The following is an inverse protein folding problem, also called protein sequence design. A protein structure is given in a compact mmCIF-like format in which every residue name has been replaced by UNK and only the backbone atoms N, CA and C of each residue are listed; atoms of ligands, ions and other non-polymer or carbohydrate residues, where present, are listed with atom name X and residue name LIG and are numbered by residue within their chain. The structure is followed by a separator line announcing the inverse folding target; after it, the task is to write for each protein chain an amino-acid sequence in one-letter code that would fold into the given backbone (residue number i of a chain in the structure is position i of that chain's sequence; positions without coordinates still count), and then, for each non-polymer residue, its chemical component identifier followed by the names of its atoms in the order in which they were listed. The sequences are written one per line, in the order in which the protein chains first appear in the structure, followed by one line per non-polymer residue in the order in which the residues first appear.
data_IF_001524821940
#
_entry.id   IF_001524821940
#
_cell.length_a   1.000
_cell.length_b   1.000
_cell.length_c   1.000
_cell.angle_alpha   90.00
_cell.angle_beta   90.00
_cell.angle_gamma   90.00
#
_symmetry.space_group_name_H-M   'P 1'
#
loop_
_entity.id
_entity.type
_entity.pdbx_description
1 polymer ?
#
# COMPACT_ATOMS: atom_id res chain seq x y z
N UNK A 1 32.15 17.51 1.37
CA UNK A 1 31.49 17.08 0.15
C UNK A 1 30.12 16.96 0.13
N UNK A 2 29.07 17.18 -0.76
CA UNK A 2 28.11 17.08 -1.39
C UNK A 2 27.35 15.35 -1.10
N UNK A 3 28.83 14.49 -1.33
CA UNK A 3 28.06 12.95 -1.59
C UNK A 3 29.10 12.66 -0.56
N UNK A 4 28.17 11.52 0.21
CA UNK A 4 29.03 10.52 0.95
C UNK A 4 30.03 9.68 0.68
N UNK A 5 29.57 9.26 -0.68
CA UNK A 5 29.76 8.13 -1.26
C UNK A 5 31.46 8.44 -2.08
N UNK A 6 31.09 9.63 -2.44
CA UNK A 6 32.55 10.10 -3.05
C UNK A 6 33.72 10.74 -2.12
N UNK A 7 33.31 11.02 -1.40
CA UNK A 7 33.98 11.01 0.26
C UNK A 7 35.02 9.63 0.40
N UNK A 8 34.14 9.09 0.71
CA UNK A 8 34.52 7.32 1.28
C UNK A 8 35.66 6.66 0.03
N UNK A 9 34.62 6.83 -1.16
CA UNK A 9 35.75 6.35 -2.57
C UNK A 9 36.73 7.01 -2.69
N UNK A 10 37.33 8.22 -2.89
CA UNK A 10 38.31 8.72 -2.78
C UNK A 10 39.33 8.69 -1.78
N UNK A 11 39.28 8.56 -0.47
CA UNK A 11 39.33 8.28 1.05
C UNK A 11 39.58 7.15 1.31
N UNK A 12 40.07 5.92 0.72
CA UNK A 12 39.67 4.58 1.31
C UNK A 12 40.66 3.43 0.65
N UNK A 13 41.44 4.10 -0.57
CA UNK A 13 41.72 3.65 -1.46
C UNK A 13 41.11 2.68 -2.54
N UNK A 14 39.57 2.62 -2.08
CA UNK A 14 38.88 1.76 -2.58
C UNK A 14 38.47 1.84 -4.34
N UNK A 15 38.53 3.13 -4.60
CA UNK A 15 38.58 3.67 -6.11
C UNK A 15 39.90 3.14 -6.50
N UNK A 16 39.84 2.73 -7.85
CA UNK A 16 40.93 1.94 -8.76
C UNK A 16 41.28 3.31 -9.16
N UNK A 17 42.87 3.62 -8.46
CA UNK A 17 43.68 4.48 -9.56
C UNK A 17 44.56 4.21 -11.05
N UNK A 18 44.08 4.81 -12.03
CA UNK A 18 45.11 4.60 -12.89
C UNK A 18 45.63 5.86 -13.92
N UNK A 19 46.55 6.23 -13.66
CA UNK A 19 47.25 7.49 -14.24
C UNK A 19 46.66 8.92 -13.35
N UNK A 20 46.81 8.86 -12.23
CA UNK A 20 46.38 9.66 -11.44
C UNK A 20 45.21 9.84 -11.04
N UNK A 21 44.15 9.29 -11.69
CA UNK A 21 42.86 9.39 -12.27
C UNK A 21 42.11 8.12 -11.57
N UNK A 22 40.99 8.69 -10.91
CA UNK A 22 39.92 7.29 -10.00
C UNK A 22 38.91 6.88 -11.20
N UNK A 23 39.12 5.77 -11.35
CA UNK A 23 37.75 4.56 -12.03
C UNK A 23 36.75 4.32 -11.06
N UNK A 24 35.86 4.73 -11.46
CA UNK A 24 34.59 4.51 -11.05
C UNK A 24 33.15 4.08 -11.92
N UNK A 25 32.61 2.60 -11.94
CA UNK A 25 32.18 2.24 -12.86
C UNK A 25 30.80 1.89 -12.50
N UNK A 26 29.85 3.14 -13.18
CA UNK A 26 28.56 3.08 -12.45
C UNK A 26 27.39 2.53 -13.99
N UNK A 27 27.51 1.36 -14.70
CA UNK A 27 26.52 1.40 -15.94
C UNK A 27 25.39 1.67 -15.97
N UNK A 28 24.77 1.84 -14.33
CA UNK A 28 23.42 2.11 -14.44
C UNK A 28 23.08 3.20 -14.28
N UNK A 29 24.17 4.44 -14.17
CA UNK A 29 23.88 6.20 -14.35
C UNK A 29 24.16 6.45 -15.58
N UNK A 30 23.32 6.88 -16.32
CA UNK A 30 23.13 6.84 -17.77
C UNK A 30 24.25 8.59 -17.98
N UNK A 31 25.17 8.69 -18.83
CA UNK A 31 26.03 10.16 -18.65
C UNK A 31 25.27 11.56 -18.99
N UNK A 32 23.58 11.86 -19.43
CA UNK A 32 22.85 12.63 -18.69
C UNK A 32 22.57 13.03 -17.23
N UNK A 33 22.29 11.55 -16.82
CA UNK A 33 21.75 12.19 -15.34
C UNK A 33 22.98 12.28 -14.71
N UNK A 34 23.89 11.84 -14.84
CA UNK A 34 25.56 12.17 -14.25
C UNK A 34 25.94 13.19 -14.07
N UNK A 35 25.73 13.85 -15.91
CA UNK A 35 26.36 15.08 -15.83
C UNK A 35 25.12 16.75 -14.90
N UNK A 36 23.87 16.31 -14.40
CA UNK A 36 22.85 16.98 -14.18
C UNK A 36 23.27 16.26 -12.32
N UNK A 37 23.80 15.18 -11.94
CA UNK A 37 23.95 15.04 -10.46
C UNK A 37 25.34 16.04 -10.21
N UNK A 38 26.25 16.42 -11.16
CA UNK A 38 27.67 16.38 -11.28
C UNK A 38 27.28 18.07 -10.92
N UNK A 39 26.30 18.40 -12.37
CA UNK A 39 26.18 20.24 -11.71
C UNK A 39 25.51 20.50 -10.75
N UNK A 40 24.68 19.65 -10.07
CA UNK A 40 24.25 20.18 -8.38
C UNK A 40 25.19 20.19 -7.92
N UNK A 41 26.17 18.78 -7.69
CA UNK A 41 27.48 18.79 -7.17
C UNK A 41 28.25 20.24 -6.68
N UNK A 42 28.86 20.30 -7.87
CA UNK A 42 29.46 22.18 -8.34
C UNK A 42 28.54 23.52 -8.14
N UNK A 43 27.20 23.64 -8.37
CA UNK A 43 26.79 24.47 -8.52
C UNK A 43 25.81 24.83 -6.99
N UNK A 44 25.66 23.87 -6.48
CA UNK A 44 24.62 23.65 -5.78
C UNK A 44 22.87 23.46 -6.64
N UNK A 45 22.30 23.88 -7.62
CA UNK A 45 21.42 23.85 -8.18
C UNK A 45 21.01 22.97 -9.41
N UNK A 46 19.87 22.34 -9.61
CA UNK A 46 19.18 21.23 -10.43
C UNK A 46 18.17 21.67 -11.42
N UNK A 47 18.41 21.31 -12.08
CA UNK A 47 16.69 22.12 -13.10
C UNK A 47 16.42 20.48 -13.54
N UNK A 48 15.12 20.36 -13.23
CA UNK A 48 14.46 19.02 -13.06
C UNK A 48 12.96 19.53 -14.24
N UNK A 49 12.78 20.33 -14.77
CA UNK A 49 11.68 20.71 -15.25
C UNK A 49 11.42 20.17 -16.87
N UNK A 50 12.71 19.91 -17.18
CA UNK A 50 12.44 19.23 -18.92
C UNK A 50 12.63 17.56 -18.17
N UNK A 51 12.45 16.89 -17.64
CA UNK A 51 12.44 15.83 -17.05
C UNK A 51 10.81 15.56 -17.15
N UNK A 52 11.00 14.12 -17.76
CA UNK A 52 9.90 13.35 -17.33
C UNK A 52 9.72 12.63 -15.82
N UNK A 53 8.66 12.09 -15.37
CA UNK A 53 8.55 11.23 -14.41
C UNK A 53 9.41 9.55 -14.37
N UNK A 54 9.58 8.81 -15.63
CA UNK A 54 10.48 7.70 -15.37
C UNK A 54 11.98 8.70 -14.99
N UNK A 55 12.39 9.78 -15.85
CA UNK A 55 13.80 10.45 -16.08
C UNK A 55 13.79 10.86 -14.41
N UNK A 56 13.34 11.37 -14.15
CA UNK A 56 12.71 11.66 -12.36
C UNK A 56 13.03 10.92 -11.48
N UNK A 57 12.65 9.53 -11.67
CA UNK A 57 12.84 7.98 -11.14
C UNK A 57 14.21 7.88 -10.99
N UNK A 58 14.46 7.76 -12.17
CA UNK A 58 15.97 6.86 -12.56
C UNK A 58 16.79 7.74 -11.97
N UNK A 59 17.06 9.26 -11.84
CA UNK A 59 17.62 10.14 -11.24
C UNK A 59 17.45 9.63 -9.59
N UNK A 60 16.38 9.76 -9.12
CA UNK A 60 16.26 9.45 -7.50
C UNK A 60 17.12 8.18 -7.48
N UNK A 61 17.12 7.17 -8.14
CA UNK A 61 17.72 5.87 -8.06
C UNK A 61 19.51 6.03 -7.98
N UNK A 62 19.41 6.38 -9.30
CA UNK A 62 21.00 7.36 -8.79
C UNK A 62 21.21 8.28 -8.25
N UNK A 63 20.98 8.98 -7.50
CA UNK A 63 21.01 9.70 -6.30
C UNK A 63 21.64 9.27 -4.76
N UNK A 64 20.19 8.03 -4.97
CA UNK A 64 20.04 7.18 -3.80
C UNK A 64 21.75 6.59 -3.76
N UNK A 65 22.29 5.93 -4.61
CA UNK A 65 23.43 5.26 -5.07
C UNK A 65 24.71 5.99 -4.85
N UNK A 66 24.87 7.50 -5.14
CA UNK A 66 25.82 8.31 -4.91
C UNK A 66 25.32 8.91 -3.40
N UNK A 67 24.12 8.77 -2.36
CA UNK A 67 24.04 9.16 -1.19
C UNK A 67 24.03 10.31 -1.13
N UNK A 68 23.09 10.93 -1.79
CA UNK A 68 23.36 12.44 -2.02
C UNK A 68 22.05 12.77 -1.54
N UNK A 69 21.94 13.29 0.08
CA UNK A 69 20.53 13.45 0.68
C UNK A 69 19.42 14.69 0.10
N UNK A 70 20.32 15.87 -0.02
CA UNK A 70 19.78 16.98 -0.16
C UNK A 70 18.83 16.76 -2.00
N UNK A 71 19.28 16.07 -2.72
CA UNK A 71 18.93 15.72 -4.00
C UNK A 71 17.87 14.48 -4.03
N UNK A 72 18.14 13.63 -3.09
CA UNK A 72 16.85 12.39 -2.56
C UNK A 72 15.69 12.98 -2.71
N UNK A 73 15.77 14.02 -1.57
CA UNK A 73 14.71 14.80 -0.86
C UNK A 73 13.65 15.79 -1.86
N UNK A 74 14.52 16.51 -2.42
CA UNK A 74 14.29 17.29 -3.84
C UNK A 74 13.07 16.11 -4.97
N UNK A 75 14.68 15.42 -5.47
CA UNK A 75 13.59 14.64 -6.48
C UNK A 75 12.14 13.98 -5.89
N UNK A 76 12.17 13.22 -4.69
CA UNK A 76 10.22 12.93 -4.40
C UNK A 76 9.79 14.31 -4.10
N UNK A 77 10.38 15.58 -3.95
CA UNK A 77 9.23 16.69 -3.80
C UNK A 77 8.67 16.79 -5.40
N UNK A 78 9.28 17.07 -6.09
CA UNK A 78 9.63 17.18 -7.47
C UNK A 78 8.15 16.26 -7.82
N UNK A 79 8.77 14.83 -8.13
CA UNK A 79 7.78 13.80 -8.53
C UNK A 79 6.52 14.22 -7.85
N UNK A 80 6.02 14.00 -6.38
CA UNK A 80 5.33 14.60 -6.03
C UNK A 80 4.37 15.78 -6.10
N UNK A 81 4.73 16.99 -6.91
CA UNK A 81 4.13 18.00 -6.48
C UNK A 81 3.92 17.93 -8.53
N UNK A 82 4.75 17.87 -9.32
CA UNK A 82 4.95 18.31 -10.78
C UNK A 82 4.09 16.86 -11.56
N UNK A 83 4.65 15.16 -10.98
CA UNK A 83 4.65 13.93 -11.93
C UNK A 83 3.47 13.15 -10.99
N UNK A 84 2.56 13.62 -10.68
CA UNK A 84 1.61 12.77 -9.47
C UNK A 84 0.78 12.08 -10.37
N UNK A 85 0.41 12.24 -11.71
CA UNK A 85 -0.34 11.67 -12.75
C UNK A 85 0.68 10.07 -12.96
N UNK A 86 1.85 9.90 -13.53
CA UNK A 86 3.08 9.21 -13.51
C UNK A 86 2.89 8.20 -12.66
N UNK A 87 3.16 8.86 -10.96
CA UNK A 87 3.22 7.96 -9.74
C UNK A 87 1.79 7.30 -9.78
N UNK A 88 0.61 7.49 -9.69
CA UNK A 88 -0.94 6.77 -9.88
C UNK A 88 -0.41 6.10 -10.68
N UNK A 89 -0.40 6.31 -11.90
CA UNK A 89 -0.41 5.20 -13.42
C UNK A 89 0.33 4.15 -12.57
N UNK A 90 1.55 4.35 -12.30
CA UNK A 90 2.77 3.92 -11.79
C UNK A 90 2.18 2.61 -10.64
N UNK A 91 1.96 2.83 -9.40
CA UNK A 91 1.42 3.13 -8.21
C UNK A 91 1.90 1.62 -8.19
N UNK A 92 1.51 0.46 -8.47
CA UNK A 92 1.55 -0.91 -7.92
C UNK A 92 3.09 -1.44 -8.33
N UNK A 93 3.82 -0.94 -9.34
CA UNK A 93 5.25 -1.27 -9.77
C UNK A 93 6.03 -0.38 -9.03
N UNK A 94 5.76 0.76 -8.91
CA UNK A 94 6.68 2.10 -8.09
C UNK A 94 6.26 1.24 -5.90
N UNK A 95 5.10 1.07 -5.83
CA UNK A 95 5.54 0.86 -4.56
C UNK A 95 6.07 -0.62 -3.84
N UNK A 96 6.34 -1.74 -4.75
CA UNK A 96 7.04 -2.25 -4.28
C UNK A 96 8.77 -1.88 -4.18
N UNK A 97 9.66 -1.15 -5.42
CA UNK A 97 9.98 -0.24 -5.13
C UNK A 97 10.65 0.80 -4.07
N UNK A 98 9.40 1.39 -3.97
CA UNK A 98 9.84 2.55 -2.30
C UNK A 98 9.62 2.09 -1.12
N UNK A 99 8.92 0.46 -1.43
CA UNK A 99 8.70 -0.02 -0.02
C UNK A 99 10.26 -0.60 0.69
N UNK A 100 10.93 -0.90 -0.75
CA UNK A 100 12.32 -1.65 0.08
C UNK A 100 13.35 -0.34 0.40
N UNK A 101 13.10 1.15 -0.04
CA UNK A 101 14.10 2.24 0.14
C UNK A 101 13.18 3.02 1.00
N UNK A 102 12.03 2.32 1.67
CA UNK A 102 11.40 3.59 2.90
C UNK A 102 11.75 4.51 3.48
N UNK A 103 12.78 3.68 4.04
CA UNK A 103 13.73 4.65 5.01
C UNK A 103 14.32 5.82 4.17
N UNK A 104 14.29 5.96 3.21
CA UNK A 104 15.60 7.20 2.20
C UNK A 104 13.90 7.77 1.31
N UNK A 105 13.31 7.16 0.89
CA UNK A 105 12.29 7.93 0.10
C UNK A 105 10.84 7.59 0.86
N UNK A 106 10.83 8.47 2.15
CA UNK A 106 9.93 9.03 2.74
C UNK A 106 8.57 9.39 2.67
N UNK A 107 9.58 10.50 1.86
CA UNK A 107 8.04 11.73 0.91
C UNK A 107 7.27 10.69 -0.12
N UNK A 108 7.85 10.03 -0.47
CA UNK A 108 7.02 9.09 -1.35
C UNK A 108 6.65 7.95 -0.93
N UNK A 109 6.95 6.94 0.04
CA UNK A 109 6.36 6.27 0.85
C UNK A 109 4.96 6.99 1.32
N UNK A 110 5.05 7.99 2.09
CA UNK A 110 3.94 8.62 2.77
C UNK A 110 2.87 9.01 1.60
N UNK A 111 3.35 9.71 0.74
CA UNK A 111 2.69 9.99 -0.37
C UNK A 111 1.58 9.03 -0.79
N UNK A 112 2.28 7.31 -0.91
CA UNK A 112 1.49 6.57 -1.73
C UNK A 112 0.84 5.93 -0.76
N UNK A 113 1.64 5.36 0.69
CA UNK A 113 0.43 5.35 1.67
C UNK A 113 -1.06 6.45 2.09
N UNK A 114 -0.94 7.49 2.22
CA UNK A 114 -1.93 8.94 2.28
C UNK A 114 -3.30 7.65 1.09
N UNK A 115 -2.06 8.11 -0.54
CA UNK A 115 -3.51 7.59 -1.20
C UNK A 115 -4.05 6.18 -1.40
N UNK A 116 -2.83 5.22 -0.93
CA UNK A 116 -4.06 3.88 -0.53
C UNK A 116 -4.57 3.54 0.44
N UNK A 117 -4.77 4.86 1.18
CA UNK A 117 -5.29 4.46 2.33
C UNK A 117 -6.59 5.31 2.49
N UNK A 118 -6.27 6.58 1.65
CA UNK A 118 -7.59 7.20 1.33
C UNK A 118 -8.69 6.59 0.21
N UNK A 119 -8.03 6.13 -0.96
CA UNK A 119 -8.77 5.00 -2.16
C UNK A 119 -7.91 3.76 -2.19
N UNK A 120 -8.50 2.76 -1.62
CA UNK A 120 -7.57 1.36 -1.51
C UNK A 120 -7.66 0.97 -2.77
N UNK A 121 -8.91 1.03 -3.87
CA UNK A 121 -9.51 0.39 -4.71
C UNK A 121 -8.33 0.89 -5.77
N UNK A 122 -7.56 2.03 -5.60
CA UNK A 122 -6.52 1.66 -6.96
C UNK A 122 -5.52 1.44 -6.46
N UNK A 123 -5.03 0.40 -5.84
CA UNK A 123 -4.12 -0.99 -5.13
C UNK A 123 -5.25 -2.38 -5.39
N UNK A 124 -6.38 -2.30 -4.67
CA UNK A 124 -7.14 -3.43 -4.74
C UNK A 124 -7.36 -3.98 -5.84
N UNK A 125 -8.12 -3.18 -6.34
CA UNK A 125 -8.40 -3.81 -7.81
C UNK A 125 -7.71 -3.80 -8.99
N UNK A 126 -6.37 -3.52 -8.74
CA UNK A 126 -5.25 -3.82 -9.90
C UNK A 126 -4.75 -5.35 -10.12
N UNK A 127 -5.09 -5.37 -11.50
CA UNK A 127 -4.99 -6.54 -11.78
C UNK A 127 -3.05 -7.03 -11.41
N UNK A 128 -2.42 -6.05 -11.07
CA UNK A 128 -1.09 -6.32 -10.68
C UNK A 128 -1.84 -6.80 -8.64
N UNK A 129 -2.21 -6.19 -8.08
CA UNK A 129 -2.77 -6.23 -7.14
C UNK A 129 -2.02 -7.79 -6.53
N UNK A 130 -2.60 -9.11 -7.28
CA UNK A 130 -1.88 -10.30 -6.67
C UNK A 130 0.08 -10.56 -6.99
N UNK A 131 0.61 -9.78 -7.36
CA UNK A 131 2.11 -9.75 -7.46
C UNK A 131 2.47 -8.95 -6.49
N UNK A 132 1.88 -8.07 -5.14
CA UNK A 132 2.34 -7.79 -3.97
C UNK A 132 2.95 -9.04 -3.16
N UNK A 133 4.12 -8.48 -2.99
CA UNK A 133 4.72 -8.94 -1.45
C UNK A 133 3.96 -9.34 -0.25
N UNK A 134 4.04 -10.46 0.09
CA UNK A 134 3.34 -10.51 1.64
C UNK A 134 3.71 -9.68 2.53
N UNK A 135 4.80 -9.32 2.91
CA UNK A 135 5.22 -8.37 3.35
C UNK A 135 4.73 -6.63 3.66
N UNK A 136 4.56 -6.33 2.60
CA UNK A 136 4.17 -5.32 2.06
C UNK A 136 2.51 -5.30 2.02
N UNK A 137 1.87 -6.13 1.69
CA UNK A 137 0.39 -6.94 1.71
C UNK A 137 -0.03 -6.40 3.28
N UNK A 138 1.12 -7.20 3.89
CA UNK A 138 0.89 -7.38 5.90
C UNK A 138 1.00 -5.66 6.48
N UNK A 139 1.67 -5.42 6.19
CA UNK A 139 2.04 -3.47 6.30
C UNK A 139 0.64 -3.00 6.09
N UNK A 140 0.06 -3.18 5.26
CA UNK A 140 -0.90 -2.41 4.77
C UNK A 140 -2.10 -2.98 5.43
N UNK A 141 -2.63 -4.39 5.90
CA UNK A 141 -3.76 -4.58 6.02
C UNK A 141 -3.29 -4.24 7.65
N UNK A 142 -2.16 -4.20 8.45
CA UNK A 142 -1.89 -3.69 10.04
C UNK A 142 -2.43 -2.24 10.04
N UNK A 143 -2.81 -1.31 8.72
CA UNK A 143 -3.19 0.03 9.45
C UNK A 143 -4.88 0.09 9.37
N UNK A 144 -5.01 0.84 10.99
CA UNK A 144 -6.26 1.55 10.66
C UNK A 144 -7.18 2.07 10.04
N UNK A 145 -6.04 3.20 9.30
CA UNK A 145 -6.37 4.16 8.57
C UNK A 145 -6.67 3.34 6.90
N UNK A 146 -6.87 2.24 6.41
CA UNK A 146 -7.21 1.74 5.64
C UNK A 146 -8.65 1.81 5.17
N UNK A 147 -9.21 2.55 4.47
CA UNK A 147 -10.64 2.81 4.14
C UNK A 147 -11.51 2.18 3.42
N UNK A 148 -10.92 0.97 3.84
CA UNK A 148 -12.23 -0.30 2.67
C UNK A 148 -12.77 -1.24 4.20
N UNK A 149 -13.65 -1.72 3.66
CA UNK A 149 -14.40 -2.25 4.22
C UNK A 149 -13.91 -3.80 4.80
N UNK A 150 -14.08 -4.67 6.19
CA UNK A 150 -13.16 -6.14 5.96
C UNK A 150 -13.65 -7.15 5.35
N UNK A 151 -15.10 -6.95 4.74
CA UNK A 151 -15.74 -7.50 3.43
C UNK A 151 -14.68 -7.50 2.44
N UNK A 152 -14.33 -6.31 2.04
CA UNK A 152 -13.33 -6.37 0.49
C UNK A 152 -12.32 -6.17 0.09
N UNK A 153 -11.94 -6.65 1.68
CA UNK A 153 -10.30 -7.11 2.39
C UNK A 153 -10.07 -8.60 2.78
N UNK A 154 -11.01 -9.03 3.02
CA UNK A 154 -11.24 -10.32 2.93
C UNK A 154 -10.94 -10.97 1.61
N UNK A 155 -12.02 -10.45 0.49
CA UNK A 155 -12.35 -11.17 -0.66
C UNK A 155 -10.86 -11.17 -1.13
N UNK A 156 -10.71 -9.58 -1.47
CA UNK A 156 -9.39 -9.34 -2.08
C UNK A 156 -7.80 -10.29 -1.05
N UNK A 157 -7.72 -10.41 -0.44
CA UNK A 157 -6.84 -11.27 0.42
C UNK A 157 -7.37 -12.93 -0.22
N UNK A 158 -8.12 -13.15 -0.58
CA UNK A 158 -8.35 -14.38 -1.05
C UNK A 158 -8.07 -14.39 -2.80
N UNK A 159 -8.32 -13.62 -3.44
CA UNK A 159 -7.79 -13.19 -4.53
C UNK A 159 -6.13 -13.69 -4.89
N UNK A 160 -5.58 -12.60 -3.95
CA UNK A 160 -4.18 -12.85 -3.86
C UNK A 160 -3.88 -14.21 -3.55
N UNK A 161 -4.42 -15.14 -2.42
CA UNK A 161 -3.63 -16.13 -1.57
C UNK A 161 -3.98 -17.06 -2.89
N UNK A 162 -5.34 -17.44 -3.70
CA UNK A 162 -5.60 -18.03 -4.98
C UNK A 162 -4.64 -17.86 -5.78
N UNK A 163 -4.25 -16.86 -6.55
CA UNK A 163 -3.25 -16.32 -7.58
C UNK A 163 -1.65 -16.57 -7.20
N UNK A 164 -1.29 -16.92 -5.66
CA UNK A 164 -0.18 -17.60 -5.34
C UNK A 164 -0.09 -19.05 -5.77
N UNK A 165 -1.47 -19.61 -5.64
CA UNK A 165 -1.29 -21.09 -5.89
C UNK A 165 -1.97 -21.29 -6.85
N UNK A 166 -1.28 -21.58 -8.19
CA UNK A 166 -1.51 -21.92 -9.55
C UNK A 166 -2.63 -23.20 -9.60
N UNK A 167 -2.57 -24.39 -8.73
CA UNK A 167 -3.77 -24.85 -8.69
C UNK A 167 -5.46 -25.29 -8.25
N UNK A 168 -5.66 -24.15 -8.07
CA UNK A 168 -6.83 -23.88 -7.36
C UNK A 168 -8.32 -23.56 -8.31
N UNK A 169 -8.81 -24.65 -7.87
CA UNK A 169 -10.01 -25.20 -8.61
C UNK A 169 -11.19 -25.65 -7.21
N UNK A 170 -12.09 -24.35 -7.14
CA UNK A 170 -12.98 -24.25 -5.73
C UNK A 170 -14.01 -25.04 -5.48
N UNK A 171 -13.71 -26.18 -7.31
CA UNK A 171 -14.54 -27.40 -7.15
C UNK A 171 -14.28 -29.10 -6.99
N UNK A 172 -12.75 -28.88 -7.24
CA UNK A 172 -11.87 -30.16 -6.85
C UNK A 172 -10.77 -30.04 -5.78
N UNK A 173 -11.18 -30.08 -4.57
CA UNK A 173 -10.59 -29.55 -3.16
C UNK A 173 -10.08 -30.92 -2.69
N UNK A 174 -8.58 -30.92 -3.27
CA UNK A 174 -7.61 -31.90 -2.66
C UNK A 174 -6.97 -31.80 -0.93
N UNK A 175 -6.58 -32.50 0.12
CA UNK A 175 -6.41 -32.12 1.25
C UNK A 175 -5.30 -31.21 1.22
N UNK A 176 -4.29 -31.30 0.39
CA UNK A 176 -2.88 -30.98 0.58
C UNK A 176 -3.25 -29.21 0.11
N UNK A 177 -4.38 -28.76 -0.66
CA UNK A 177 -4.26 -28.27 -1.24
C UNK A 177 -5.14 -27.06 0.10
N UNK A 178 -5.65 -27.70 0.67
CA UNK A 178 -6.49 -26.77 2.32
C UNK A 178 -5.17 -26.35 2.79
N UNK A 179 -4.24 -27.17 3.38
CA UNK A 179 -2.71 -27.09 3.92
C UNK A 179 -2.12 -26.04 3.57
N UNK A 180 -1.55 -25.47 2.40
CA UNK A 180 -1.42 -24.63 1.91
C UNK A 180 -1.63 -23.53 1.77
N UNK A 181 -3.16 -23.41 1.42
CA UNK A 181 -4.35 -21.82 1.60
C UNK A 181 -3.94 -21.53 2.75
N UNK A 182 -4.40 -22.50 4.05
CA UNK A 182 -4.24 -22.39 5.77
C UNK A 182 -3.01 -21.37 5.65
N UNK A 183 -1.76 -22.21 5.30
CA UNK A 183 -0.55 -21.35 5.58
C UNK A 183 -0.27 -20.16 4.97
N UNK A 184 -0.81 -20.33 3.75
CA UNK A 184 -0.47 -18.64 3.52
C UNK A 184 -1.27 -17.52 3.61
N UNK A 185 -2.65 -18.00 4.21
CA UNK A 185 -3.45 -17.08 5.20
C UNK A 185 -3.00 -17.08 6.39
N UNK A 186 -2.49 -18.07 7.40
CA UNK A 186 -2.29 -17.84 9.00
C UNK A 186 -1.68 -16.75 9.33
N UNK A 187 -0.58 -15.75 8.40
CA UNK A 187 -0.29 -14.35 9.09
C UNK A 187 -0.92 -13.37 8.32
N UNK A 188 -2.21 -13.53 7.81
CA UNK A 188 -2.88 -12.52 7.83
C UNK A 188 -4.37 -12.61 8.50
N UNK A 189 -4.81 -13.74 8.81
CA UNK A 189 -6.06 -14.01 9.74
C UNK A 189 -6.14 -13.04 10.82
N UNK A 190 -4.85 -12.64 11.31
CA UNK A 190 -5.13 -12.25 12.70
C UNK A 190 -5.42 -10.68 12.42
N UNK A 191 -5.31 -9.99 11.27
CA UNK A 191 -4.88 -8.55 10.91
C UNK A 191 -6.51 -8.35 9.94
N UNK A 192 -7.62 -9.36 9.69
CA UNK A 192 -8.71 -9.15 9.43
C UNK A 192 -10.03 -8.92 10.73
N UNK A 193 -10.23 -7.42 10.57
CA UNK A 193 -11.34 -7.59 11.81
C UNK A 193 -12.82 -8.03 11.38
N UNK A 194 -12.84 -9.59 11.69
CA UNK A 194 -14.04 -10.20 11.18
C UNK A 194 -15.01 -9.83 11.99
N UNK A 195 -15.04 -9.80 13.15
CA UNK A 195 -16.46 -8.76 14.08
C UNK A 195 -17.08 -7.60 13.21
N UNK A 196 -16.50 -6.88 12.44
CA UNK A 196 -16.71 -5.82 11.89
C UNK A 196 -17.30 -6.25 10.37
N UNK A 197 -17.70 -7.75 10.00
CA UNK A 197 -17.89 -8.29 9.00
C UNK A 197 -19.42 -8.25 9.71
N UNK A 198 -20.16 -7.67 8.55
CA UNK A 198 -22.49 -7.83 8.29
C UNK A 198 -22.37 -9.65 8.56
N UNK A 199 -23.29 -9.92 9.19
CA UNK A 199 -23.80 -11.62 9.36
C UNK A 199 -24.09 -12.00 8.23
N UNK A 200 -24.65 -11.28 6.93
CA UNK A 200 -25.14 -11.78 6.00
C UNK A 200 -23.34 -12.36 4.97
N UNK A 201 -22.73 -11.47 5.21
CA UNK A 201 -21.80 -11.25 4.56
C UNK A 201 -20.57 -12.57 5.32
N UNK A 202 -20.56 -11.99 6.36
CA UNK A 202 -20.11 -13.59 6.70
C UNK A 202 -20.56 -14.74 6.50
N UNK A 203 -21.78 -15.34 6.69
CA UNK A 203 -22.29 -16.45 6.34
C UNK A 203 -22.19 -16.60 4.86
N UNK A 204 -22.17 -15.96 3.79
CA UNK A 204 -21.83 -16.43 2.59
C UNK A 204 -20.59 -16.07 1.84
N UNK A 205 -20.20 -15.46 2.75
CA UNK A 205 -18.36 -14.83 1.66
C UNK A 205 -17.19 -15.66 3.12
N UNK A 206 -17.61 -15.94 4.09
CA UNK A 206 -16.46 -16.08 5.06
C UNK A 206 -16.12 -17.28 5.38
N UNK A 207 -17.90 -17.38 5.94
CA UNK A 207 -18.47 -19.07 6.73
C UNK A 207 -17.63 -20.43 5.61
N UNK A 208 -18.16 -20.37 4.02
CA UNK A 208 -17.98 -21.12 3.07
C UNK A 208 -16.17 -21.75 2.83
N UNK A 209 -15.35 -20.97 3.92
CA UNK A 209 -13.82 -21.26 3.75
C UNK A 209 -13.92 -21.48 5.28
N UNK A 210 -14.58 -21.53 6.42
CA UNK A 210 -14.29 -22.08 7.45
C UNK A 210 -13.13 -23.72 7.71
N UNK A 211 -12.95 -24.53 6.50
CA UNK A 211 -12.15 -25.19 6.67
C UNK A 211 -10.31 -24.82 6.52
N UNK A 212 -10.32 -23.68 6.31
CA UNK A 212 -9.05 -22.92 5.88
C UNK A 212 -8.52 -21.42 7.18
N UNK A 213 -10.11 -21.69 7.84
CA UNK A 213 -9.58 -20.70 9.11
C UNK A 213 -9.54 -21.46 10.41
N UNK A 214 -8.97 -20.93 11.59
CA UNK A 214 -9.51 -21.66 12.71
C UNK A 214 -10.41 -21.70 13.22
N UNK A 215 -10.48 -23.25 13.93
CA UNK A 215 -11.76 -23.54 14.44
C UNK A 215 -12.99 -22.64 15.48
N UNK A 216 -11.69 -22.20 16.63
CA UNK A 216 -12.28 -21.14 17.60
C UNK A 216 -12.63 -19.99 17.52
N UNK A 217 -11.85 -19.49 15.69
CA UNK A 217 -12.50 -17.90 15.53
C UNK A 217 -13.56 -18.83 14.53
N UNK A 218 -13.63 -19.74 13.97
CA UNK A 218 -15.48 -19.84 13.42
C UNK A 218 -16.26 -19.89 13.98
N UNK A 219 -15.92 -20.45 15.25
CA UNK A 219 -16.98 -21.03 16.69
C UNK A 219 -17.00 -19.83 17.65
N UNK A 220 -16.73 -18.76 17.58
CA UNK A 220 -16.63 -17.18 18.29
C UNK A 220 -17.36 -16.45 17.19
N UNK A 221 -17.11 -16.09 16.22
CA UNK A 221 -17.73 -15.76 15.09
C UNK A 221 -19.27 -15.81 14.90
N UNK A 222 -19.10 -17.61 14.65
CA UNK A 222 -20.82 -18.14 14.99
C UNK A 222 -21.86 -17.41 16.61
N UNK A 223 -20.91 -17.67 17.03
CA UNK A 223 -21.60 -17.54 18.58
C UNK A 223 -21.94 -15.79 18.40
N UNK A 224 -20.89 -14.80 17.69
CA UNK A 224 -21.18 -13.45 17.84
C UNK A 224 -21.91 -13.15 17.04
N UNK A 225 -22.05 -13.71 16.00
CA UNK A 225 -23.72 -13.45 14.89
C UNK A 225 -24.66 -13.78 15.36
N UNK A 226 -25.20 -15.36 16.26
CA UNK A 226 -26.24 -15.51 16.40
C UNK A 226 -26.65 -15.36 17.78
N UNK A 227 -26.14 -15.30 19.01
CA UNK A 227 -26.36 -14.63 20.53
C UNK A 227 -26.37 -13.17 20.42
N UNK A 228 -27.46 -12.75 20.42
CA UNK A 228 -27.54 -11.71 21.45
C UNK A 228 -26.63 -10.76 22.17
N UNK A 229 -26.28 -9.77 21.81
CA UNK A 229 -25.25 -8.97 23.02
C UNK A 229 -24.38 -9.60 23.63
N UNK A 230 -23.96 -10.92 22.90
CA UNK A 230 -22.53 -11.08 23.07
C UNK A 230 -21.50 -10.03 21.90
N UNK A 231 -20.39 -9.85 23.33
CA UNK A 231 -19.09 -9.12 23.04
C UNK A 231 -17.79 -10.41 22.23
N UNK A 232 -17.25 -9.52 21.26
CA UNK A 232 -16.01 -9.90 21.22
C UNK A 232 -15.19 -11.00 22.17
N UNK A 233 -14.63 -12.48 21.81
CA UNK A 233 -13.94 -13.12 23.31
C UNK A 233 -12.34 -12.05 22.97
N UNK A 234 -11.63 -11.75 21.88
CA UNK A 234 -10.37 -11.88 21.73
C UNK A 234 -10.22 -10.48 21.63
N UNK A 235 -8.88 -9.74 21.52
CA UNK A 235 -8.44 -8.43 21.84
C UNK A 235 -8.39 -8.33 20.22
N UNK A 236 -10.02 -7.49 20.11
CA UNK A 236 -10.02 -7.31 18.65
C UNK A 236 -9.46 -5.50 18.52
N UNK A 237 -8.68 -5.96 17.16
CA UNK A 237 -8.03 -4.47 16.64
C UNK A 237 -9.97 -3.59 16.87
N UNK A 238 -9.03 -2.36 16.37
CA UNK A 238 -10.37 -1.24 16.61
C UNK A 238 -11.28 -1.14 15.63
N UNK A 239 -11.95 -0.82 14.94
CA UNK A 239 -12.48 -1.08 13.51
C UNK A 239 -11.50 -0.13 12.68
N UNK A 240 -11.54 -0.65 11.47
CA UNK A 240 -10.61 0.76 10.54
C UNK A 240 -11.29 2.16 10.71
N UNK A 241 -10.82 2.91 10.64
CA UNK A 241 -11.20 4.48 10.75
C UNK A 241 -11.79 4.96 9.48
N UNK A 242 -13.05 5.19 9.32
CA UNK A 242 -13.61 5.53 8.09
C UNK A 242 -13.24 7.13 8.11
N UNK A 243 -13.18 7.59 6.45
CA UNK A 243 -12.43 9.31 6.87
C UNK A 243 -13.30 10.12 7.13
N UNK A 244 -14.96 9.53 7.75
CA UNK A 244 -15.48 10.46 8.36
C UNK A 244 -15.48 10.68 9.58
N UNK A 245 -14.64 10.43 10.38
CA UNK A 245 -13.74 10.53 11.85
C UNK A 245 -15.39 10.21 12.42
N UNK A 246 -16.06 9.67 12.01
CA UNK A 246 -17.06 9.31 12.95
C UNK A 246 -17.21 7.85 13.58
N UNK A 247 -17.60 7.29 14.80
CA UNK A 247 -17.73 5.97 15.11
C UNK A 247 -19.33 5.41 14.85
N UNK A 248 -20.55 6.30 14.73
CA UNK A 248 -21.46 5.84 14.57
C UNK A 248 -22.17 5.95 12.93
N UNK A 249 -21.16 6.96 12.22
CA UNK A 249 -21.77 7.39 10.61
C UNK A 249 -20.48 6.59 9.60
N UNK A 250 -20.59 5.46 9.04
CA UNK A 250 -19.82 4.72 8.27
C UNK A 250 -20.01 5.23 6.96
N UNK A 251 -19.23 4.46 5.99
CA UNK A 251 -19.41 5.11 4.53
C UNK A 251 -20.51 5.10 3.64
N UNK A 252 -20.93 3.51 4.21
CA UNK A 252 -22.08 3.27 3.79
C UNK A 252 -23.57 4.22 4.09
N UNK A 253 -23.51 4.52 5.30
CA UNK A 253 -24.08 6.40 6.08
C UNK A 253 -24.64 7.41 4.81
N UNK A 254 -23.28 7.67 5.30
CA UNK A 254 -22.91 8.82 3.92
C UNK A 254 -23.62 8.88 2.84
N UNK A 255 -23.07 7.59 1.85
CA UNK A 255 -23.56 7.41 0.49
C UNK A 255 -25.25 7.62 0.84
N UNK A 256 -26.29 6.92 1.77
CA UNK A 256 -27.47 7.08 1.74
C UNK A 256 -28.32 8.59 2.45
N UNK A 257 -26.82 8.79 3.04
CA UNK A 257 -27.73 10.44 3.21
C UNK A 257 -26.89 11.50 1.74
N UNK A 258 -26.23 11.08 1.06
CA UNK A 258 -26.10 11.86 -0.20
C UNK A 258 -27.16 11.29 -1.57
N UNK A 259 -27.52 10.34 -0.94
CA UNK A 259 -29.23 9.96 -2.16
C UNK A 259 -30.35 10.44 -1.26
N UNK A 260 -30.49 10.84 0.04
CA UNK A 260 -31.88 11.58 0.65
C UNK A 260 -31.52 13.02 0.30
N UNK A 261 -30.24 13.52 -0.15
CA UNK A 261 -30.00 15.06 -0.40
C UNK A 261 -30.95 15.13 -2.01
N UNK A 262 -29.77 14.25 -2.90
CA UNK A 262 -30.60 14.14 -3.73
C UNK A 262 -32.03 13.78 -4.54
N UNK A 263 -32.73 13.54 -3.24
CA UNK A 263 -34.12 12.39 -3.65
C UNK A 263 -33.76 11.19 -4.76
N UNK A 264 -32.78 10.33 -4.49
CA UNK A 264 -33.19 9.25 -5.30
C UNK A 264 -33.70 8.37 -4.30
N UNK A 265 -33.80 7.13 -5.10
CA UNK A 265 -34.89 6.07 -3.94
C UNK A 265 -33.63 5.23 -3.86
N UNK A 266 -32.09 5.07 -4.80
CA UNK A 266 -31.53 4.37 -4.38
C UNK A 266 -29.96 4.82 -3.88
N UNK A 267 -29.30 4.05 -3.06
CA UNK A 267 -28.37 4.30 -2.16
C UNK A 267 -27.09 5.23 -3.34
N UNK A 268 -26.52 5.80 -3.19
CA UNK A 268 -24.75 6.31 -3.62
C UNK A 268 -23.85 4.82 -3.60
N UNK A 269 -23.06 4.86 -4.64
CA UNK A 269 -22.20 4.24 -4.14
C UNK A 269 -21.17 4.75 -3.63
N UNK A 270 -20.68 4.14 -2.03
CA UNK A 270 -19.89 4.28 -0.95
C UNK A 270 -18.57 5.05 -1.25
N UNK A 271 -17.98 5.06 -3.25
CA UNK A 271 -17.40 5.81 -3.84
C UNK A 271 -17.49 6.94 -4.50
N UNK A 272 -18.79 6.91 -4.74
CA UNK A 272 -19.26 8.03 -5.71
C UNK A 272 -20.39 9.17 -4.93
N UNK A 273 -19.99 9.29 -3.52
CA UNK A 273 -20.80 10.32 -2.61
C UNK A 273 -20.43 11.47 -3.35
N UNK A 274 -21.57 12.63 -3.93
CA UNK A 274 -21.15 13.77 -4.79
C UNK A 274 -21.12 14.69 -3.86
N UNK A 275 -20.63 14.43 -2.13
CA UNK A 275 -20.97 15.46 -0.79
C UNK A 275 -19.63 14.88 -0.17
N UNK A 276 -19.04 15.83 0.49
CA UNK A 276 -17.98 15.88 1.26
C UNK A 276 -18.52 16.00 2.80
N UNK A 277 -18.92 15.20 3.57
CA UNK A 277 -19.43 15.07 4.80
C UNK A 277 -18.61 15.19 6.21
N UNK A 278 -18.35 16.07 6.70
CA UNK A 278 -17.55 17.05 8.00
C UNK A 278 -18.21 16.52 9.29
N UNK A 279 -17.37 16.17 10.13
CA UNK A 279 -17.57 15.63 11.56
C UNK A 279 -17.99 16.81 12.28
N UNK A 280 -18.93 17.16 12.40
CA UNK A 280 -19.27 18.05 13.21
C UNK A 280 -19.08 18.37 15.07
N UNK A 281 -19.38 16.88 15.27
CA UNK A 281 -19.38 16.54 17.06
C UNK A 281 -19.21 15.09 17.31
N UNK A 282 -17.53 15.23 18.11
CA UNK A 282 -17.39 13.67 18.52
C UNK A 282 -17.52 13.81 19.67
N UNK A 283 -18.13 12.83 20.45
CA UNK A 283 -18.36 12.57 22.07
C UNK A 283 -17.11 11.92 22.11
#
# INVERSE_FOLDING_TARGET
ARSEYFRVAFSNKWAEKKDGKFILRKPNISPRLFNIILRFIYCGNIELKNLQGPDVLELLIAVDELNIQQLISHAQEYLIKHQTEFLMQNLTGLLETVYHQHEKFTDLWNFFLENICEEPRILFNSNKFVNLKASLLELLLKRDDLNMDEIEIWESLLKWCFAQNIEYDPTKFGKDDITNIERSLYRFIPLIRFYDIEPTDFFYKVYNYKDILPQDLIHDLLEFHIVPDIKPKTNVATPRKSKLGSTLIQSNHAALFASWIDRKDSSYNKNEIPYGFKLLYHS
#
